data_IF_823971465530
#
_entry.id   IF_823971465530
#
_cell.length_a   1.000
_cell.length_b   1.000
_cell.length_c   1.000
_cell.angle_alpha   90.00
_cell.angle_beta   90.00
_cell.angle_gamma   90.00
#
_symmetry.space_group_name_H-M   'P 1'
#
loop_
_entity.id
_entity.type
_entity.pdbx_description
1 polymer ?
#
# COMPACT_ATOMS: atom_id res chain seq x y z
N UNK A 1 15.42 -7.37 -2.15
CA UNK A 1 13.46 -6.50 -3.05
C UNK A 1 12.62 -7.61 -2.15
N UNK A 2 12.47 -6.99 -0.33
CA UNK A 2 11.53 -7.60 0.15
C UNK A 2 10.22 -6.99 -0.72
N UNK A 3 9.48 -7.33 -1.30
CA UNK A 3 8.12 -7.23 -1.70
C UNK A 3 7.08 -7.34 -0.64
N UNK A 4 6.88 -7.02 0.22
CA UNK A 4 5.31 -6.39 0.70
C UNK A 4 4.36 -6.40 -0.16
N UNK A 5 3.47 -7.57 -0.55
CA UNK A 5 2.23 -7.40 -1.04
C UNK A 5 1.32 -6.82 0.25
N UNK A 6 1.37 -5.76 0.61
CA UNK A 6 0.25 -5.59 1.22
C UNK A 6 -1.57 -5.43 0.23
N UNK A 7 -2.27 -6.08 0.54
CA UNK A 7 -3.35 -5.53 -0.63
C UNK A 7 -4.46 -4.16 -0.45
N UNK A 8 -4.71 -3.80 -0.86
CA UNK A 8 -5.88 -2.53 -0.61
C UNK A 8 -6.79 -2.88 0.71
N UNK A 9 -6.93 -1.80 1.26
CA UNK A 9 -7.72 -2.36 2.16
C UNK A 9 -9.53 -2.28 1.81
N UNK A 10 -10.30 -3.11 1.89
CA UNK A 10 -11.80 -2.80 1.80
C UNK A 10 -12.60 -2.27 2.45
N UNK A 11 -13.42 -1.09 2.05
CA UNK A 11 -14.13 -0.40 2.64
C UNK A 11 -16.04 -0.91 2.08
N UNK A 12 -16.61 -1.65 2.89
CA UNK A 12 -17.70 -1.71 2.14
C UNK A 12 -18.98 -1.70 3.34
N UNK A 13 -19.71 -0.65 2.86
CA UNK A 13 -20.82 -0.45 3.64
C UNK A 13 -21.86 -1.50 4.08
N UNK A 14 -22.46 -1.89 4.93
CA UNK A 14 -23.51 -2.83 4.92
C UNK A 14 -24.42 -2.61 4.15
N UNK A 15 -24.82 -4.02 3.47
CA UNK A 15 -25.95 -3.65 2.39
C UNK A 15 -26.98 -4.87 2.83
N UNK A 16 -28.38 -4.77 2.43
CA UNK A 16 -29.71 -5.60 2.42
C UNK A 16 -30.43 -5.69 1.51
N UNK A 17 -30.67 -6.84 0.87
CA UNK A 17 -31.53 -7.16 -0.28
C UNK A 17 -33.14 -6.43 -0.26
N UNK A 18 -33.42 -6.17 -1.03
CA UNK A 18 -34.89 -5.79 -0.60
C UNK A 18 -35.91 -6.12 -2.35
N UNK A 19 -36.72 -6.49 -2.02
CA UNK A 19 -37.29 -5.99 -3.63
C UNK A 19 -37.88 -4.75 -3.84
N UNK A 20 -38.30 -4.76 -5.42
CA UNK A 20 -38.19 -3.10 -5.71
C UNK A 20 -39.76 -2.82 -6.09
N UNK A 21 -40.50 -3.42 -5.31
CA UNK A 21 -42.02 -3.04 -4.79
C UNK A 21 -41.74 -2.34 -3.24
N UNK A 22 -41.81 -1.02 -3.30
CA UNK A 22 -41.59 -0.01 -2.63
C UNK A 22 -42.64 0.12 -1.60
N UNK A 23 -43.45 -1.01 -1.09
CA UNK A 23 -44.85 -1.34 -0.67
C UNK A 23 -44.05 -2.29 0.47
N UNK A 24 -43.32 -2.82 0.62
CA UNK A 24 -42.63 -3.89 1.33
C UNK A 24 -40.92 -3.14 2.42
N UNK A 25 -41.42 -2.04 2.54
CA UNK A 25 -40.07 -1.43 3.77
C UNK A 25 -39.73 -2.03 4.73
N UNK A 26 -38.64 -3.29 4.56
CA UNK A 26 -38.28 -4.29 5.74
C UNK A 26 -37.72 -5.85 5.95
N UNK A 27 -38.37 -6.10 4.77
CA UNK A 27 -38.07 -7.27 4.25
C UNK A 27 -36.74 -8.00 3.84
N UNK A 28 -36.28 -8.52 5.04
CA UNK A 28 -34.73 -8.99 4.44
C UNK A 28 -34.86 -10.58 3.95
N UNK A 29 -34.62 -10.29 2.65
CA UNK A 29 -34.44 -11.71 1.38
C UNK A 29 -33.96 -12.60 1.96
N UNK A 30 -33.89 -13.75 2.26
CA UNK A 30 -33.08 -14.52 2.52
C UNK A 30 -32.86 -15.05 0.92
N UNK A 31 -31.31 -14.75 0.69
CA UNK A 31 -31.06 -14.81 -0.83
C UNK A 31 -30.21 -16.04 -0.95
N UNK A 32 -30.63 -17.13 -0.18
CA UNK A 32 -29.55 -18.56 -0.09
C UNK A 32 -29.62 -19.32 -1.20
N UNK A 33 -29.05 -19.97 -1.93
CA UNK A 33 -29.16 -20.39 -3.19
C UNK A 33 -29.33 -19.58 -4.43
N UNK A 34 -29.36 -18.37 -4.33
CA UNK A 34 -29.51 -17.39 -5.37
C UNK A 34 -28.14 -17.62 -6.34
N UNK A 35 -28.76 -17.14 -7.57
CA UNK A 35 -27.79 -16.71 -8.50
C UNK A 35 -27.93 -15.26 -8.56
N UNK A 36 -26.10 -15.06 -7.96
CA UNK A 36 -25.99 -13.58 -7.82
C UNK A 36 -25.07 -12.68 -9.25
N UNK A 37 -25.35 -11.20 -9.05
CA UNK A 37 -24.45 -10.54 -10.50
C UNK A 37 -24.12 -9.21 -9.79
N UNK A 38 -22.70 -8.78 -10.04
CA UNK A 38 -22.89 -6.79 -9.82
C UNK A 38 -22.50 -6.42 -10.84
N UNK A 39 -23.31 -5.08 -10.96
CA UNK A 39 -22.54 -3.87 -12.17
C UNK A 39 -22.22 -3.10 -11.77
N UNK A 40 -21.35 -2.09 -12.07
CA UNK A 40 -20.34 -2.68 -12.70
C UNK A 40 -19.29 -3.62 -12.43
N UNK A 41 -18.21 -4.49 -12.89
CA UNK A 41 -17.47 -5.14 -12.23
C UNK A 41 -16.90 -4.68 -11.34
N UNK A 42 -16.44 -5.66 -10.28
CA UNK A 42 -15.41 -5.25 -8.94
C UNK A 42 -14.23 -5.28 -9.36
N UNK A 43 -13.29 -4.30 -8.69
CA UNK A 43 -12.13 -3.89 -8.61
C UNK A 43 -11.31 -5.53 -9.01
N UNK A 44 -10.32 -5.57 -9.08
CA UNK A 44 -9.59 -7.08 -9.37
C UNK A 44 -9.12 -7.62 -7.94
N UNK A 45 -9.28 -8.96 -7.60
CA UNK A 45 -9.34 -9.07 -6.38
C UNK A 45 -10.58 -9.65 -5.40
N UNK A 46 -11.50 -9.05 -5.92
CA UNK A 46 -12.94 -8.67 -5.51
C UNK A 46 -13.86 -9.70 -6.01
N UNK A 47 -14.42 -10.62 -5.47
CA UNK A 47 -15.47 -11.55 -5.78
C UNK A 47 -16.69 -11.42 -5.45
N UNK A 48 -17.98 -11.50 -6.16
CA UNK A 48 -18.94 -12.00 -5.45
C UNK A 48 -19.70 -13.66 -5.16
N UNK A 49 -20.15 -14.12 -3.92
CA UNK A 49 -20.26 -15.49 -3.72
C UNK A 49 -21.74 -15.89 -4.14
N UNK A 50 -21.67 -16.87 -4.79
CA UNK A 50 -23.28 -17.19 -4.97
C UNK A 50 -23.54 -17.87 -4.31
N UNK A 51 -25.08 -17.55 -3.64
CA UNK A 51 -25.96 -18.28 -3.24
C UNK A 51 -25.65 -17.28 -1.63
N UNK A 52 -25.02 -16.42 -1.79
CA UNK A 52 -25.06 -15.62 -0.41
C UNK A 52 -24.87 -14.08 -0.96
N UNK A 53 -24.53 -13.75 -2.39
CA UNK A 53 -24.53 -12.66 -2.67
C UNK A 53 -23.05 -11.46 -1.62
N UNK A 54 -22.60 -12.34 -0.94
CA UNK A 54 -21.35 -11.57 -0.52
C UNK A 54 -20.20 -11.22 -1.04
N UNK A 55 -19.75 -10.18 -1.35
CA UNK A 55 -18.53 -9.39 -1.72
C UNK A 55 -17.54 -9.85 -0.73
N UNK A 56 -16.65 -10.61 -1.40
CA UNK A 56 -14.99 -10.88 -0.53
C UNK A 56 -14.11 -10.67 -1.47
N UNK A 57 -12.80 -10.74 -0.37
CA UNK A 57 -11.34 -11.01 -1.53
C UNK A 57 -10.39 -9.79 -0.64
N UNK A 58 -9.13 -9.38 -1.45
CA UNK A 58 -8.33 -8.19 -1.10
C UNK A 58 -8.21 -7.81 -2.62
N UNK A 59 -8.52 -6.57 -2.52
CA UNK A 59 -8.40 -5.65 -3.85
C UNK A 59 -6.74 -5.92 -4.00
N UNK A 60 -6.81 -5.26 -5.42
CA UNK A 60 -5.24 -5.48 -5.84
C UNK A 60 -4.88 -4.24 -6.34
N UNK A 61 -6.03 -3.16 -6.13
CA UNK A 61 -5.53 -1.81 -6.70
C UNK A 61 -6.57 -0.91 -5.75
N UNK A 62 -6.69 0.84 -5.46
CA UNK A 62 -7.19 1.44 -5.42
C UNK A 62 -8.04 1.74 -6.36
N UNK A 63 -9.39 2.10 -5.72
CA UNK A 63 -10.58 2.62 -6.66
C UNK A 63 -11.36 3.98 -5.53
N UNK A 64 -11.99 4.78 -6.38
CA UNK A 64 -12.92 5.57 -5.51
C UNK A 64 -13.95 4.69 -5.67
N UNK A 65 -14.87 5.73 -4.54
CA UNK A 65 -15.89 5.24 -3.99
C UNK A 65 -17.13 5.06 -5.13
N UNK A 66 -17.30 3.84 -5.71
CA UNK A 66 -18.01 3.71 -7.03
C UNK A 66 -19.00 2.85 -6.12
N UNK A 67 -20.34 2.98 -6.78
CA UNK A 67 -21.80 2.24 -6.36
C UNK A 67 -22.04 1.40 -7.33
N UNK A 68 -22.14 -0.06 -6.75
CA UNK A 68 -22.53 -1.07 -7.49
C UNK A 68 -24.13 -1.46 -7.12
N UNK A 69 -24.29 -1.99 -8.52
CA UNK A 69 -25.82 -2.67 -8.08
C UNK A 69 -25.34 -3.75 -7.88
N UNK A 70 -25.87 -4.97 -6.93
CA UNK A 70 -26.30 -6.30 -6.67
C UNK A 70 -27.25 -6.87 -6.92
N UNK A 71 -27.55 -8.05 -7.57
CA UNK A 71 -28.77 -8.74 -7.80
C UNK A 71 -28.69 -10.11 -7.38
N UNK A 72 -29.87 -10.41 -7.02
CA UNK A 72 -30.10 -11.74 -6.71
C UNK A 72 -30.97 -12.71 -7.34
N UNK A 73 -30.98 -13.52 -7.87
CA UNK A 73 -32.17 -14.18 -8.44
C UNK A 73 -32.42 -15.66 -8.06
N UNK A 74 -34.07 -15.97 -7.37
CA UNK A 74 -34.05 -16.74 -6.73
C UNK A 74 -35.45 -16.68 -7.27
N UNK A 75 -35.73 -18.22 -7.80
CA UNK A 75 -37.17 -19.17 -8.42
C UNK A 75 -37.63 -18.34 -9.38
N UNK A 76 -36.57 -17.35 -10.41
CA UNK A 76 -37.37 -16.70 -10.83
C UNK A 76 -37.99 -14.84 -10.81
N UNK A 77 -37.46 -14.79 -9.42
CA UNK A 77 -37.70 -13.36 -9.24
C UNK A 77 -36.55 -13.04 -8.74
N UNK A 78 -35.76 -11.47 -9.22
CA UNK A 78 -34.82 -10.93 -9.48
C UNK A 78 -34.85 -9.63 -8.12
N UNK A 79 -34.05 -9.47 -6.99
CA UNK A 79 -34.11 -8.56 -5.97
C UNK A 79 -32.88 -7.95 -5.92
N UNK A 80 -32.89 -6.25 -6.07
CA UNK A 80 -31.40 -5.77 -5.85
C UNK A 80 -31.18 -4.88 -5.16
N UNK A 81 -30.33 -4.71 -4.88
CA UNK A 81 -29.38 -3.65 -3.70
C UNK A 81 -28.31 -3.05 -4.18
N UNK A 82 -28.00 -1.55 -3.59
CA UNK A 82 -26.90 -0.60 -4.13
C UNK A 82 -26.05 -0.94 -2.87
N UNK A 83 -24.79 -1.38 -3.22
CA UNK A 83 -23.86 -0.98 -2.29
C UNK A 83 -22.85 0.06 -2.90
N UNK A 84 -22.11 0.68 -2.00
CA UNK A 84 -21.09 1.76 -2.30
C UNK A 84 -19.34 1.48 -1.76
N UNK A 85 -18.67 0.65 -2.66
CA UNK A 85 -17.29 0.15 -2.13
C UNK A 85 -15.88 0.92 -2.84
N UNK A 86 -15.27 1.35 -1.91
CA UNK A 86 -13.63 1.63 -2.07
C UNK A 86 -12.54 1.10 -1.66
N UNK A 87 -12.04 1.01 -2.37
CA UNK A 87 -10.31 -0.06 -1.98
C UNK A 87 -9.27 1.27 -2.14
N UNK A 88 -8.58 1.00 -0.64
CA UNK A 88 -7.30 1.98 -0.45
C UNK A 88 -6.13 1.47 0.38
N UNK A 89 -4.97 1.78 0.20
CA UNK A 89 -3.97 1.34 1.12
C UNK A 89 -4.02 2.01 2.32
N UNK A 90 -3.79 1.21 3.51
CA UNK A 90 -3.37 1.91 4.81
C UNK A 90 -2.61 2.76 4.86
N UNK A 91 -2.46 4.16 5.50
CA UNK A 91 -1.46 4.84 5.67
C UNK A 91 -2.20 5.32 7.18
N UNK A 92 -1.19 4.47 7.97
CA UNK A 92 -1.77 4.47 9.50
C UNK A 92 -1.67 6.00 10.06
N UNK A 93 -0.25 6.58 10.21
CA UNK A 93 -0.35 7.78 10.94
C UNK A 93 -0.62 9.11 9.66
N UNK A 94 -1.19 9.09 8.40
CA UNK A 94 -1.42 10.17 7.63
C UNK A 94 -0.86 10.71 6.97
N UNK A 95 0.82 10.74 6.74
CA UNK A 95 1.47 11.22 6.43
C UNK A 95 1.36 11.32 4.60
N UNK A 96 0.66 10.67 4.09
CA UNK A 96 1.04 10.55 2.42
C UNK A 96 1.35 9.43 1.76
N UNK A 97 2.49 8.58 2.90
CA UNK A 97 2.98 7.12 2.05
C UNK A 97 2.43 6.00 2.80
N UNK A 98 2.01 5.06 1.96
CA UNK A 98 1.18 3.87 2.69
C UNK A 98 2.03 2.92 3.47
N UNK A 99 1.62 2.17 4.59
CA UNK A 99 2.42 1.44 5.67
C UNK A 99 2.98 0.66 4.74
N UNK A 100 2.85 0.21 3.16
CA UNK A 100 3.80 -1.11 3.03
C UNK A 100 4.80 -0.22 2.36
N UNK A 101 5.11 1.17 1.87
CA UNK A 101 6.23 1.61 1.22
C UNK A 101 6.65 2.57 2.10
N UNK A 102 6.09 2.43 3.52
CA UNK A 102 6.79 3.10 4.67
C UNK A 102 7.64 2.49 6.09
N UNK A 103 8.59 3.09 6.03
CA UNK A 103 9.35 2.24 7.30
C UNK A 103 8.82 2.69 8.46
N UNK A 104 8.43 4.03 8.10
CA UNK A 104 7.99 4.35 9.94
C UNK A 104 6.13 4.71 10.07
N UNK A 105 5.55 3.51 9.90
CA UNK A 105 4.08 3.61 9.84
C UNK A 105 3.38 4.13 10.75
N UNK A 106 4.16 4.33 11.68
CA UNK A 106 3.56 4.72 13.01
C UNK A 106 3.93 6.62 13.63
N UNK A 107 4.93 7.14 12.24
CA UNK A 107 5.09 8.16 12.73
C UNK A 107 5.25 9.37 11.42
N UNK A 108 4.58 10.22 11.61
CA UNK A 108 4.02 11.15 10.21
C UNK A 108 5.43 11.87 9.69
N UNK A 109 6.35 12.00 10.32
CA UNK A 109 7.74 13.17 10.32
C UNK A 109 8.55 12.00 9.43
N UNK A 110 8.34 10.59 9.39
CA UNK A 110 9.46 10.10 8.62
C UNK A 110 8.52 8.58 7.79
N UNK A 111 9.55 8.50 6.63
CA UNK A 111 8.49 7.29 6.06
C UNK A 111 10.04 6.74 5.18
N UNK A 112 11.12 7.21 4.93
CA UNK A 112 11.99 6.27 4.64
C UNK A 112 13.22 5.94 5.63
N UNK A 113 14.25 4.88 5.55
CA UNK A 113 15.38 5.14 6.30
C UNK A 113 16.42 4.00 5.38
N UNK A 114 17.11 4.99 4.63
CA UNK A 114 18.28 4.67 3.92
C UNK A 114 19.01 3.34 3.97
N UNK A 115 19.81 3.71 5.37
CA UNK A 115 20.74 2.71 5.77
C UNK A 115 20.51 1.41 6.44
N UNK A 116 18.79 1.50 7.14
CA UNK A 116 18.04 0.77 7.41
C UNK A 116 19.12 0.65 9.62
N UNK A 117 19.19 1.75 9.73
CA UNK A 117 19.96 1.85 11.06
C UNK A 117 18.13 2.02 11.54
N UNK A 118 17.53 2.23 12.02
CA UNK A 118 15.97 2.74 12.49
C UNK A 118 16.25 4.07 13.08
N UNK A 119 16.52 4.93 12.30
CA UNK A 119 16.46 6.63 12.37
C UNK A 119 16.11 6.72 11.07
N UNK A 120 14.96 7.60 10.81
CA UNK A 120 14.19 8.47 9.14
C UNK A 120 15.13 8.82 9.23
N UNK A 121 15.15 9.56 7.72
CA UNK A 121 16.18 10.65 6.81
C UNK A 121 15.80 12.00 7.28
N UNK A 122 14.75 12.11 7.46
CA UNK A 122 14.07 13.56 8.08
C UNK A 122 15.11 14.01 9.42
N UNK A 123 15.77 13.05 10.61
CA UNK A 123 16.17 13.12 11.82
C UNK A 123 17.11 12.47 11.72
N UNK A 124 17.93 11.82 10.81
CA UNK A 124 19.15 11.76 10.52
C UNK A 124 19.84 12.43 10.14
N UNK A 125 21.40 12.60 10.30
CA UNK A 125 21.97 13.67 9.56
C UNK A 125 23.32 12.39 8.76
N UNK A 126 22.90 11.19 8.60
CA UNK A 126 23.70 10.37 7.93
C UNK A 126 23.24 9.26 7.14
N UNK A 127 22.07 10.26 6.03
CA UNK A 127 21.03 9.14 5.95
C UNK A 127 21.31 7.57 5.23
N UNK A 128 22.75 7.63 4.58
CA UNK A 128 23.14 5.91 3.88
C UNK A 128 24.11 5.59 4.59
N UNK A 129 24.71 6.44 5.92
CA UNK A 129 25.44 5.57 7.03
C UNK A 129 26.68 5.48 6.41
N UNK A 130 26.95 6.23 5.54
CA UNK A 130 28.39 5.90 4.92
C UNK A 130 29.79 6.54 5.67
N UNK A 131 29.53 7.62 6.35
CA UNK A 131 30.13 8.16 7.60
C UNK A 131 30.69 9.19 7.13
N UNK A 132 29.96 10.10 6.16
CA UNK A 132 29.79 11.47 5.63
C UNK A 132 28.13 12.05 6.09
N UNK A 133 28.35 12.94 6.55
CA UNK A 133 27.24 13.50 6.88
C UNK A 133 26.28 14.66 5.14
N UNK A 134 25.13 14.04 5.53
CA UNK A 134 23.81 15.18 3.89
C UNK A 134 25.26 16.45 3.61
N UNK A 135 25.50 16.99 5.29
CA UNK A 135 25.59 18.31 5.26
C UNK A 135 27.18 18.14 4.24
N UNK A 136 27.98 17.11 4.59
CA UNK A 136 29.18 16.89 3.92
C UNK A 136 29.26 16.84 2.77
N UNK A 137 28.42 15.86 2.35
CA UNK A 137 27.99 15.24 1.09
C UNK A 137 28.00 16.38 0.16
N UNK A 138 26.65 16.94 0.46
CA UNK A 138 26.25 18.43 -0.25
C UNK A 138 27.33 19.68 -0.92
N UNK A 139 28.18 19.42 0.74
CA UNK A 139 29.38 20.71 0.17
C UNK A 139 30.72 19.42 -0.80
N UNK A 140 30.42 18.65 -0.40
CA UNK A 140 31.80 18.16 -1.08
C UNK A 140 32.22 18.36 -2.34
N UNK A 141 33.24 17.76 -2.85
CA UNK A 141 33.63 18.51 -4.84
C UNK A 141 34.65 17.25 -5.14
N UNK A 142 34.02 16.02 -6.04
CA UNK A 142 32.55 16.52 -6.41
C UNK A 142 31.80 16.25 -5.59
N UNK A 143 30.25 16.50 -5.68
CA UNK A 143 29.03 16.44 -4.81
C UNK A 143 28.74 15.26 -4.46
N UNK A 144 28.10 14.67 -3.60
CA UNK A 144 28.03 13.04 -3.55
C UNK A 144 26.41 13.14 -2.81
N UNK A 145 25.93 11.64 -3.19
CA UNK A 145 24.48 11.64 -3.30
C UNK A 145 24.12 11.32 -1.41
N UNK A 146 23.97 12.29 -0.82
CA UNK A 146 23.25 11.39 0.64
C UNK A 146 22.45 10.55 0.99
N UNK A 147 21.83 9.80 -0.26
CA UNK A 147 20.99 8.32 -0.30
C UNK A 147 21.45 7.19 -0.69
N UNK A 148 22.53 7.09 -1.61
CA UNK A 148 23.52 6.42 -1.94
C UNK A 148 24.75 6.29 -1.68
N UNK A 149 25.73 5.59 -0.42
CA UNK A 149 26.88 5.55 -0.05
C UNK A 149 28.08 5.26 -1.31
N UNK A 150 27.68 5.00 -2.45
CA UNK A 150 28.70 5.09 -3.47
C UNK A 150 28.08 5.55 -4.69
N UNK A 151 28.61 6.98 -4.70
CA UNK A 151 27.74 7.76 -5.90
C UNK A 151 28.15 7.55 -7.06
N UNK A 152 28.99 7.12 -7.23
CA UNK A 152 29.45 6.47 -8.62
C UNK A 152 29.48 5.05 -9.02
N UNK A 153 29.14 4.51 -8.22
CA UNK A 153 29.14 2.62 -8.16
C UNK A 153 30.84 2.05 -8.37
N UNK A 154 31.63 2.48 -8.03
CA UNK A 154 32.95 1.46 -7.90
C UNK A 154 33.26 0.61 -7.03
N UNK A 155 32.61 0.65 -5.90
CA UNK A 155 32.01 -0.40 -4.84
C UNK A 155 32.81 -0.15 -3.68
N UNK A 156 33.58 0.90 -3.16
CA UNK A 156 33.88 2.02 -2.64
C UNK A 156 33.05 3.23 -1.63
N UNK A 157 32.61 3.15 -0.39
CA UNK A 157 31.98 4.38 -0.47
C UNK A 157 32.63 5.54 -0.05
N UNK A 158 31.33 6.88 -0.10
CA UNK A 158 32.11 7.84 -0.79
C UNK A 158 32.89 8.60 0.89
N UNK A 159 31.97 7.55 1.56
CA UNK A 159 32.65 7.97 3.00
C UNK A 159 34.01 7.39 3.59
N UNK A 160 33.75 7.21 5.13
CA UNK A 160 35.13 6.41 5.61
C UNK A 160 34.35 4.77 6.02
N UNK A 161 33.28 4.48 5.94
CA UNK A 161 32.55 3.29 6.73
C UNK A 161 31.49 2.30 5.72
N UNK A 162 32.45 0.54 6.02
CA UNK A 162 31.61 -0.19 4.74
C UNK A 162 29.92 0.08 5.24
N UNK A 163 29.00 -0.36 4.05
CA UNK A 163 27.90 0.38 4.07
C UNK A 163 27.74 -1.32 3.61
N UNK A 164 26.21 -2.02 5.06
CA UNK A 164 25.75 -3.22 4.84
C UNK A 164 24.36 -3.06 4.98
N UNK A 165 23.38 -3.65 4.20
CA UNK A 165 22.28 -3.33 4.56
C UNK A 165 21.28 -4.93 4.25
N UNK A 166 20.84 -5.40 4.81
CA UNK A 166 19.59 -6.56 4.38
C UNK A 166 21.12 -7.65 4.81
N UNK A 167 21.98 -7.60 5.37
CA UNK A 167 23.22 -8.41 5.64
C UNK A 167 24.23 -8.36 3.73
N UNK A 168 23.66 -7.69 3.55
CA UNK A 168 23.79 -7.45 1.65
C UNK A 168 25.16 -6.09 1.77
N UNK A 169 26.43 -6.43 1.83
CA UNK A 169 27.48 -5.58 1.86
C UNK A 169 27.38 -4.94 0.02
N UNK A 170 27.01 -3.15 0.28
CA UNK A 170 26.51 -2.04 -0.50
C UNK A 170 27.96 -1.51 -1.11
N UNK A 171 29.15 -1.37 -0.28
CA UNK A 171 30.07 -0.71 -0.55
C UNK A 171 31.10 -0.66 0.75
N UNK A 172 32.64 -0.91 0.14
CA UNK A 172 33.59 -1.21 1.12
C UNK A 172 33.89 0.28 1.43
N UNK A 173 34.79 0.45 2.86
CA UNK A 173 35.39 1.64 3.30
C UNK A 173 36.61 1.45 2.58
N UNK A 174 37.22 2.83 1.97
CA UNK A 174 38.19 2.45 1.25
C UNK A 174 38.38 3.75 0.77
N UNK A 175 40.23 4.60 0.31
CA UNK A 175 40.35 5.11 -0.38
C UNK A 175 39.50 5.69 -1.65
N UNK A 176 37.99 6.26 -1.59
CA UNK A 176 37.51 6.71 -2.87
C UNK A 176 38.28 7.62 -3.42
N UNK A 177 38.65 7.71 -4.34
CA UNK A 177 39.58 8.07 -5.22
C UNK A 177 38.58 9.36 -5.91
N UNK A 178 37.31 8.75 -6.35
CA UNK A 178 36.40 9.91 -7.30
C UNK A 178 34.99 9.84 -6.77
N UNK A 179 34.49 9.87 -5.34
CA UNK A 179 32.91 9.91 -5.16
C UNK A 179 32.42 10.64 -5.57
#
# INVERSE_FOLDING_TARGET
SNHYTSSPSQVVTPYSFSTEDNSLMNSIVDVKGATCTVSPDLPDGLTIAQGTCTISGSPLEETPSTTYLVSAEIDGNTYTTRVSLSTYYPDSDGDGYPDYLDDFPDDPTEWLDTDKDGIGNNADTDDDGDGLTDVQEQNSNPVTDSLNPDTDDDGFCDGSISVTIDNVLICEAGPDAFP
#
